data_IF_279106704629
#
_entry.id   IF_279106704629
#
_cell.length_a   1.000
_cell.length_b   1.000
_cell.length_c   1.000
_cell.angle_alpha   90.00
_cell.angle_beta   90.00
_cell.angle_gamma   90.00
#
_symmetry.space_group_name_H-M   'P 1'
#
loop_
_entity.id
_entity.type
_entity.pdbx_description
1 polymer ?
#
# COMPACT_ATOMS: atom_id res chain seq x y z
N UNK A 1 -24.82 -19.58 -29.07
CA UNK A 1 -23.49 -18.59 -28.77
C UNK A 1 -22.72 -18.43 -27.33
N UNK A 2 -21.35 -17.84 -27.73
CA UNK A 2 -21.20 -17.36 -26.83
C UNK A 2 -21.60 -15.47 -26.09
N UNK A 3 -21.81 -15.30 -25.38
CA UNK A 3 -22.17 -14.34 -25.01
C UNK A 3 -20.87 -13.13 -25.13
N UNK A 4 -21.32 -12.05 -26.13
CA UNK A 4 -20.04 -11.00 -26.62
C UNK A 4 -20.01 -9.88 -25.63
N UNK A 5 -18.92 -9.35 -25.35
CA UNK A 5 -18.55 -8.03 -24.79
C UNK A 5 -17.64 -7.25 -25.66
N UNK A 6 -18.00 -5.96 -25.51
CA UNK A 6 -16.82 -4.83 -26.08
C UNK A 6 -15.35 -4.76 -25.43
N UNK A 7 -15.61 -5.34 -23.59
CA UNK A 7 -15.00 -5.49 -22.44
C UNK A 7 -14.98 -6.36 -21.58
N UNK A 8 -14.25 -7.30 -21.48
CA UNK A 8 -13.98 -7.79 -20.32
C UNK A 8 -13.27 -7.39 -19.27
N UNK A 9 -13.48 -7.44 -17.99
CA UNK A 9 -12.27 -7.26 -16.93
C UNK A 9 -11.84 -8.50 -16.24
N UNK A 10 -10.50 -8.82 -16.12
CA UNK A 10 -10.31 -9.84 -15.09
C UNK A 10 -9.84 -9.28 -14.25
N UNK A 11 -10.99 -10.18 -12.32
CA UNK A 11 -10.65 -9.24 -10.95
C UNK A 11 -11.24 -8.47 -10.61
N UNK A 12 -11.78 -8.29 -9.35
CA UNK A 12 -12.67 -7.31 -8.98
C UNK A 12 -12.11 -6.92 -8.11
N UNK A 13 -10.41 -6.42 -8.20
CA UNK A 13 -9.84 -5.44 -6.95
C UNK A 13 -9.68 -3.69 -7.34
N UNK A 14 -9.13 -3.10 -6.94
CA UNK A 14 -9.45 -1.47 -6.73
C UNK A 14 -9.19 -1.41 -8.56
N UNK A 15 -8.17 -1.75 -9.34
CA UNK A 15 -7.99 -1.64 -10.54
C UNK A 15 -9.24 -1.99 -11.33
N UNK A 16 -9.44 -2.99 -11.16
CA UNK A 16 -11.10 -3.91 -12.30
C UNK A 16 -11.89 -3.14 -11.84
N UNK A 17 -12.71 -3.27 -10.75
CA UNK A 17 -13.78 -2.83 -10.10
C UNK A 17 -14.23 -1.50 -10.92
N UNK A 18 -12.98 -0.02 -10.85
CA UNK A 18 -13.33 1.11 -11.20
C UNK A 18 -13.34 0.90 -12.98
N UNK A 19 -12.45 0.29 -13.12
CA UNK A 19 -12.37 0.03 -14.76
C UNK A 19 -13.51 -0.37 -15.43
N UNK A 20 -13.90 -1.36 -14.40
CA UNK A 20 -15.17 -2.02 -15.30
C UNK A 20 -16.40 -0.60 -15.54
N UNK A 21 -16.74 -0.22 -13.82
CA UNK A 21 -17.56 0.95 -13.72
C UNK A 21 -17.45 2.33 -14.52
N UNK A 22 -15.60 3.07 -14.65
CA UNK A 22 -15.71 3.86 -15.56
C UNK A 22 -16.15 3.29 -17.04
N UNK A 23 -15.81 1.95 -17.34
CA UNK A 23 -15.94 1.76 -18.66
C UNK A 23 -17.44 1.75 -19.08
N UNK A 24 -18.13 1.34 -18.19
CA UNK A 24 -19.81 1.52 -18.34
C UNK A 24 -20.21 2.83 -18.31
N UNK A 25 -20.19 4.01 -17.65
CA UNK A 25 -20.16 4.77 -17.53
C UNK A 25 -19.95 5.68 -19.28
N UNK A 26 -19.08 5.20 -19.71
CA UNK A 26 -18.62 5.68 -20.98
C UNK A 26 -19.34 4.58 -22.11
N UNK A 27 -20.21 4.27 -21.63
CA UNK A 27 -21.10 3.47 -22.80
C UNK A 27 -20.77 2.07 -22.84
N UNK A 28 -19.72 1.77 -22.66
CA UNK A 28 -18.57 0.44 -22.79
C UNK A 28 -19.74 -0.54 -22.81
N UNK A 29 -20.19 -1.59 -23.42
CA UNK A 29 -20.74 -2.69 -22.96
C UNK A 29 -19.59 -3.58 -21.91
N UNK A 30 -20.02 -3.80 -20.72
CA UNK A 30 -19.25 -4.35 -20.04
C UNK A 30 -18.77 -5.76 -19.16
N UNK A 31 -18.27 -6.50 -18.74
CA UNK A 31 -18.11 -7.95 -18.27
C UNK A 31 -17.12 -7.44 -17.01
N UNK A 32 -17.35 -8.20 -16.18
CA UNK A 32 -16.35 -8.40 -15.21
C UNK A 32 -16.47 -9.86 -14.57
N UNK A 33 -14.78 -10.03 -14.40
CA UNK A 33 -15.28 -11.69 -13.69
C UNK A 33 -13.91 -11.41 -12.29
N UNK A 34 -14.70 -12.48 -11.05
CA UNK A 34 -13.88 -12.72 -9.91
C UNK A 34 -14.19 -13.72 -9.42
N UNK A 35 -13.74 -14.62 -8.91
CA UNK A 35 -13.26 -15.28 -8.48
C UNK A 35 -13.76 -15.94 -6.96
N UNK A 36 -13.63 -14.69 -6.28
CA UNK A 36 -13.78 -15.21 -4.48
C UNK A 36 -14.28 -13.82 -4.23
N UNK A 37 -13.97 -12.57 -4.23
CA UNK A 37 -14.34 -11.39 -3.48
C UNK A 37 -14.63 -10.49 -4.53
N UNK A 38 -15.35 -9.32 -4.32
CA UNK A 38 -15.65 -8.06 -4.97
C UNK A 38 -14.38 -7.01 -3.76
N UNK A 39 -13.79 -6.25 -4.24
CA UNK A 39 -13.25 -5.00 -4.08
C UNK A 39 -11.51 -5.75 -3.57
N UNK A 40 -11.32 -7.01 -4.06
CA UNK A 40 -9.69 -7.59 -4.15
C UNK A 40 -9.38 -7.85 -2.81
N UNK A 41 -7.95 -7.55 -2.99
CA UNK A 41 -7.25 -7.87 -1.82
C UNK A 41 -7.29 -6.66 -0.78
N UNK A 42 -7.34 -5.29 -1.31
CA UNK A 42 -7.41 -4.44 -0.35
C UNK A 42 -8.32 -3.90 0.16
N UNK A 43 -9.30 -4.58 -0.44
CA UNK A 43 -10.76 -4.49 0.39
C UNK A 43 -11.29 -5.63 1.77
N UNK A 44 -10.93 -6.75 1.48
CA UNK A 44 -10.95 -8.23 1.88
C UNK A 44 -10.30 -8.28 2.91
N UNK A 45 -8.48 -8.06 2.47
CA UNK A 45 -7.57 -8.72 3.41
C UNK A 45 -6.49 -7.79 3.76
N UNK A 46 -6.43 -6.80 3.04
CA UNK A 46 -5.69 -5.79 2.85
C UNK A 46 -5.68 -3.94 3.34
N UNK A 47 -5.97 -3.16 2.30
CA UNK A 47 -5.76 -1.87 2.86
C UNK A 47 -6.89 -1.84 3.89
N UNK A 48 -7.93 -1.36 3.80
CA UNK A 48 -9.55 -1.22 4.56
C UNK A 48 -9.41 -2.01 6.19
N UNK A 49 -9.14 -3.21 6.19
CA UNK A 49 -8.98 -4.17 7.21
C UNK A 49 -7.76 -3.56 7.96
N UNK A 50 -6.30 -3.90 7.71
CA UNK A 50 -5.50 -3.12 8.02
C UNK A 50 -5.96 -1.81 9.12
N UNK A 51 -6.26 -0.89 7.88
CA UNK A 51 -6.31 0.50 8.46
C UNK A 51 -7.62 0.39 10.19
N UNK A 52 -8.49 -0.26 9.96
CA UNK A 52 -9.66 -0.26 11.01
C UNK A 52 -9.14 -0.84 12.01
N UNK A 53 -7.64 -1.82 11.57
CA UNK A 53 -7.00 -2.48 13.09
C UNK A 53 -6.08 -1.61 13.36
N UNK A 54 -5.15 -0.54 12.76
CA UNK A 54 -4.55 0.45 12.84
C UNK A 54 -4.64 1.74 13.72
N UNK A 55 -6.32 1.90 13.40
CA UNK A 55 -6.95 3.13 14.26
C UNK A 55 -7.03 2.90 16.07
N UNK A 56 -6.44 1.40 16.36
CA UNK A 56 -6.63 1.45 17.66
C UNK A 56 -5.55 1.70 18.49
N UNK A 57 -4.16 1.63 17.69
CA UNK A 57 -2.89 1.84 17.83
C UNK A 57 -2.58 3.88 17.92
N UNK A 58 -3.72 4.44 17.32
CA UNK A 58 -3.74 5.72 17.49
C UNK A 58 -4.60 6.30 18.11
N UNK A 59 -5.63 5.38 18.84
CA UNK A 59 -6.10 5.42 20.08
C UNK A 59 -5.64 4.96 21.61
N UNK A 60 -4.68 4.01 21.41
CA UNK A 60 -3.75 4.21 22.48
C UNK A 60 -2.69 4.83 22.76
N UNK A 61 -2.24 5.54 21.47
CA UNK A 61 -0.96 6.68 21.61
C UNK A 61 -1.71 7.94 22.36
N UNK A 62 -3.26 8.38 22.05
CA UNK A 62 -3.88 9.79 22.55
C UNK A 62 -4.62 9.36 24.66
N UNK A 63 -4.66 7.79 24.25
CA UNK A 63 -5.02 7.80 25.86
C UNK A 63 -3.99 7.90 26.48
N UNK A 64 -2.62 6.92 25.79
CA UNK A 64 -1.56 6.85 26.75
C UNK A 64 -0.68 8.63 27.30
N UNK A 65 -0.67 9.14 26.50
CA UNK A 65 -0.73 10.66 26.76
C UNK A 65 -1.78 11.61 27.24
N UNK A 66 -3.06 11.28 27.33
CA UNK A 66 -4.42 11.77 28.11
C UNK A 66 -3.85 12.58 29.46
N UNK A 67 -3.28 11.68 30.12
CA UNK A 67 -3.21 12.18 31.41
C UNK A 67 -2.00 13.19 31.64
N UNK A 68 -1.40 13.96 30.43
CA UNK A 68 -0.41 15.09 30.79
C UNK A 68 -1.08 15.64 30.48
N UNK A 69 -2.54 15.96 30.06
CA UNK A 69 -3.28 17.02 29.85
C UNK A 69 -4.38 16.74 30.82
N UNK A 70 -4.62 15.93 32.23
CA UNK A 70 -5.37 15.96 33.33
C UNK A 70 -6.47 15.29 33.17
N UNK A 71 -6.28 14.59 31.55
CA UNK A 71 -7.71 13.18 31.76
C UNK A 71 -6.75 11.80 32.52
N UNK A 72 -7.74 10.89 33.52
CA UNK A 72 -7.42 9.87 33.77
C UNK A 72 -7.99 9.18 33.00
N UNK A 73 -7.38 7.92 32.76
CA UNK A 73 -7.67 6.73 32.10
C UNK A 73 -7.37 5.49 32.76
N UNK A 74 -7.77 5.60 33.91
CA UNK A 74 -7.31 3.75 34.46
C UNK A 74 -8.41 2.99 33.92
N UNK A 75 -7.19 1.74 34.18
CA UNK A 75 -7.86 0.34 33.41
C UNK A 75 -8.47 0.18 31.88
N UNK A 76 -7.78 1.08 30.99
CA UNK A 76 -7.93 1.09 29.84
C UNK A 76 -7.36 -0.28 28.88
N UNK A 77 -8.57 -1.25 28.04
CA UNK A 77 -8.09 -2.62 27.82
C UNK A 77 -9.20 -2.71 26.49
N UNK A 78 -8.33 -3.28 25.55
CA UNK A 78 -8.57 -3.79 24.57
C UNK A 78 -9.42 -4.82 24.10
N UNK A 79 -10.88 -4.81 23.86
CA UNK A 79 -11.77 -6.15 23.54
C UNK A 79 -11.79 -6.29 22.06
N UNK A 80 -11.04 -7.27 22.16
CA UNK A 80 -10.33 -7.87 20.70
C UNK A 80 -11.26 -8.08 19.88
N UNK A 81 -12.38 -8.90 20.01
CA UNK A 81 -13.63 -9.58 19.50
C UNK A 81 -14.47 -8.25 19.06
N UNK A 82 -14.60 -7.08 19.44
CA UNK A 82 -15.03 -5.95 19.01
C UNK A 82 -14.44 -5.59 18.13
N UNK A 83 -13.30 -5.18 18.35
CA UNK A 83 -12.34 -4.65 17.45
C UNK A 83 -12.18 -5.78 15.96
N UNK A 84 -12.64 -6.87 15.68
CA UNK A 84 -12.30 -7.65 14.47
C UNK A 84 -14.05 -7.56 14.13
N UNK A 85 -15.11 -7.49 14.77
CA UNK A 85 -16.27 -7.42 14.50
C UNK A 85 -16.48 -5.97 13.73
N UNK A 86 -15.59 -4.52 14.64
CA UNK A 86 -15.57 -3.03 14.02
C UNK A 86 -14.57 -3.57 12.60
N UNK A 87 -13.95 -4.25 12.17
CA UNK A 87 -13.08 -4.42 11.44
C UNK A 87 -14.13 -5.07 9.88
N UNK A 88 -14.33 -6.40 10.63
CA UNK A 88 -15.34 -7.19 9.64
C UNK A 88 -16.70 -6.46 9.31
N UNK A 89 -17.65 -5.26 9.83
CA UNK A 89 -18.41 -4.62 9.76
C UNK A 89 -17.97 -3.62 8.55
N UNK A 90 -16.87 -3.03 8.61
CA UNK A 90 -16.49 -2.29 7.69
C UNK A 90 -16.21 -2.79 6.77
N UNK A 91 -15.60 -4.13 6.26
CA UNK A 91 -15.42 -4.96 4.96
C UNK A 91 -16.43 -5.04 4.47
N UNK A 92 -17.14 -5.49 4.87
CA UNK A 92 -18.85 -6.00 4.78
C UNK A 92 -19.45 -4.67 4.20
N UNK A 93 -19.50 -3.90 4.87
CA UNK A 93 -20.48 -2.46 4.35
C UNK A 93 -19.55 -1.94 3.11
N UNK A 94 -18.48 -1.80 2.86
CA UNK A 94 -17.45 -1.82 1.23
C UNK A 94 -17.55 -2.66 0.53
N UNK A 95 -17.48 -3.84 0.61
CA UNK A 95 -17.70 -5.05 0.03
C UNK A 95 -19.27 -4.99 -0.92
N UNK A 96 -20.15 -4.59 -0.01
CA UNK A 96 -21.16 -4.88 -0.65
C UNK A 96 -21.86 -3.62 -1.44
N UNK A 97 -20.88 -2.23 -1.11
CA UNK A 97 -21.32 -1.50 -1.85
C UNK A 97 -20.55 -1.53 -3.28
N UNK A 98 -19.10 -2.07 -3.95
CA UNK A 98 -18.78 -2.36 -4.69
C UNK A 98 -19.47 -2.68 -5.41
N UNK A 99 -20.28 -4.29 -4.94
CA UNK A 99 -21.25 -4.69 -5.66
C UNK A 99 -22.74 -3.80 -6.10
N UNK A 100 -23.20 -3.41 -5.31
CA UNK A 100 -24.10 -2.22 -5.70
C UNK A 100 -23.87 -1.29 -6.69
N UNK A 101 -22.87 -0.75 -6.65
CA UNK A 101 -22.03 0.26 -7.75
C UNK A 101 -21.92 -0.54 -9.32
N UNK A 102 -21.49 -1.56 -9.53
CA UNK A 102 -20.98 -2.85 -10.32
C UNK A 102 -22.58 -3.05 -11.08
N UNK A 103 -23.53 -3.29 -10.26
CA UNK A 103 -25.29 -3.56 -10.63
C UNK A 103 -25.64 -2.39 -10.88
N UNK A 104 -25.39 -1.15 -10.24
CA UNK A 104 -25.85 0.09 -10.32
C UNK A 104 -25.17 0.86 -11.95
N UNK A 105 -24.06 0.54 -12.59
CA UNK A 105 -23.11 0.84 -13.66
C UNK A 105 -23.96 0.12 -15.06
N UNK A 106 -24.59 -1.13 -14.75
CA UNK A 106 -25.25 -2.26 -15.51
C UNK A 106 -23.80 -3.13 -16.28
N UNK A 107 -22.58 -3.36 -15.01
CA UNK A 107 -21.62 -4.39 -15.24
C UNK A 107 -21.79 -5.77 -15.42
N UNK A 108 -22.19 -6.38 -15.98
CA UNK A 108 -22.32 -8.07 -15.65
C UNK A 108 -20.91 -8.68 -14.84
N UNK A 109 -21.53 -8.88 -14.08
CA UNK A 109 -20.59 -10.01 -12.84
C UNK A 109 -20.56 -11.15 -13.43
N UNK A 110 -19.28 -11.73 -13.78
CA UNK A 110 -19.52 -13.56 -13.61
C UNK A 110 -18.74 -13.95 -12.14
N UNK A 111 -18.63 -14.85 -11.14
CA UNK A 111 -18.20 -15.53 -10.56
C UNK A 111 -17.65 -16.58 -10.57
N UNK A 112 -15.74 -16.54 -10.62
CA UNK A 112 -15.22 -17.95 -11.36
C UNK A 112 -13.92 -17.55 -11.96
N UNK A 113 -13.27 -18.41 -12.02
CA UNK A 113 -11.83 -18.26 -12.49
C UNK A 113 -11.96 -18.36 -14.07
N UNK A 114 -11.47 -16.94 -14.25
CA UNK A 114 -11.14 -16.89 -15.62
C UNK A 114 -9.80 -17.37 -16.24
N UNK A 115 -9.97 -17.94 -17.74
CA UNK A 115 -8.32 -18.14 -18.34
C UNK A 115 -8.76 -17.82 -19.49
N UNK A 116 -7.59 -17.97 -20.52
CA UNK A 116 -7.39 -17.21 -21.82
C UNK A 116 -8.01 -18.65 -22.57
N UNK A 117 -8.87 -18.80 -23.43
CA UNK A 117 -8.68 -19.94 -24.79
C UNK A 117 -7.95 -19.34 -25.85
N UNK A 118 -8.40 -18.51 -25.81
CA UNK A 118 -7.39 -17.60 -27.40
C UNK A 118 -7.37 -16.17 -27.06
N UNK A 119 -7.12 -15.15 -27.99
CA UNK A 119 -7.03 -13.49 -27.48
C UNK A 119 -8.10 -12.78 -27.39
N UNK A 120 -9.27 -13.70 -27.79
CA UNK A 120 -10.49 -12.92 -27.61
C UNK A 120 -11.53 -13.61 -27.22
N UNK A 121 -11.36 -15.31 -26.38
CA UNK A 121 -12.21 -16.22 -25.52
C UNK A 121 -11.68 -16.32 -24.36
N UNK A 122 -12.45 -15.87 -23.42
CA UNK A 122 -12.06 -16.44 -22.03
C UNK A 122 -13.62 -17.33 -21.65
N UNK A 123 -12.37 -18.80 -20.95
CA UNK A 123 -13.27 -19.95 -20.36
C UNK A 123 -13.28 -18.99 -18.88
N UNK A 124 -14.97 -18.88 -18.01
CA UNK A 124 -14.82 -18.96 -16.68
C UNK A 124 -14.98 -20.10 -16.01
N UNK A 125 -15.01 -20.70 -15.00
CA UNK A 125 -14.52 -21.41 -14.50
C UNK A 125 -15.29 -21.27 -12.73
N UNK A 126 -16.76 -21.48 -13.05
CA UNK A 126 -17.22 -21.48 -12.29
C UNK A 126 -17.98 -22.46 -11.01
N UNK A 127 -17.89 -22.90 -10.22
CA UNK A 127 -18.64 -23.09 -8.86
C UNK A 127 -19.74 -23.44 -8.67
N UNK A 128 -20.68 -22.55 -9.26
CA UNK A 128 -22.14 -22.56 -9.46
C UNK A 128 -22.79 -22.98 -10.84
N UNK A 129 -22.15 -21.94 -11.67
CA UNK A 129 -22.58 -22.16 -12.99
C UNK A 129 -21.74 -23.29 -14.13
N UNK A 130 -20.61 -23.77 -13.64
CA UNK A 130 -20.04 -24.63 -14.48
C UNK A 130 -19.09 -23.69 -15.23
N UNK A 131 -18.30 -24.22 -15.90
CA UNK A 131 -17.53 -24.01 -17.14
C UNK A 131 -18.79 -22.60 -18.40
N UNK A 132 -18.35 -21.42 -18.71
CA UNK A 132 -19.14 -20.58 -19.19
C UNK A 132 -18.01 -20.12 -20.27
N UNK A 133 -18.18 -19.95 -21.83
CA UNK A 133 -16.94 -19.10 -22.48
C UNK A 133 -17.73 -18.00 -22.88
N UNK A 134 -17.43 -17.02 -22.84
CA UNK A 134 -17.31 -15.33 -23.33
C UNK A 134 -16.64 -14.71 -24.29
N UNK A 135 -16.80 -13.88 -25.33
CA UNK A 135 -16.13 -13.60 -26.20
C UNK A 135 -15.80 -12.19 -25.92
N UNK A 136 -14.72 -11.45 -26.10
CA UNK A 136 -14.46 -10.12 -25.47
C UNK A 136 -14.02 -9.28 -26.92
N UNK A 137 -14.14 -8.25 -26.69
CA UNK A 137 -13.24 -7.14 -28.25
C UNK A 137 -12.02 -6.33 -27.61
N UNK A 138 -12.26 -6.09 -26.17
CA UNK A 138 -11.12 -5.77 -25.14
C UNK A 138 -10.88 -6.63 -24.00
N UNK A 139 -9.53 -6.42 -23.79
CA UNK A 139 -9.46 -7.38 -22.23
C UNK A 139 -8.85 -6.43 -21.34
N UNK A 140 -9.11 -6.22 -20.09
CA UNK A 140 -8.12 -5.71 -19.29
C UNK A 140 -8.24 -6.92 -17.83
N UNK A 141 -6.86 -7.30 -17.71
CA UNK A 141 -6.14 -8.09 -16.61
C UNK A 141 -5.92 -7.13 -15.48
N UNK A 142 -6.64 -7.51 -14.55
CA UNK A 142 -6.58 -6.75 -13.13
C UNK A 142 -6.65 -7.78 -12.08
N UNK A 143 -6.09 -8.57 -12.37
CA UNK A 143 -5.97 -10.28 -11.66
C UNK A 143 -5.00 -9.91 -9.83
N UNK A 144 -4.12 -8.58 -9.84
CA UNK A 144 -3.21 -8.21 -8.76
C UNK A 144 -2.38 -8.85 -8.22
N UNK A 145 -2.19 -9.25 -7.27
CA UNK A 145 -0.42 -9.63 -6.59
C UNK A 145 -1.02 -10.61 -5.06
N UNK A 146 -0.15 -11.83 -4.99
CA UNK A 146 -0.02 -12.67 -3.99
C UNK A 146 1.12 -12.46 -2.99
N UNK A 147 0.97 -12.53 -1.89
CA UNK A 147 2.53 -13.16 -1.17
C UNK A 147 2.93 -13.73 -1.70
N UNK A 148 4.68 -13.46 -1.65
CA UNK A 148 6.05 -14.15 -1.87
C UNK A 148 6.24 -15.31 -0.50
N UNK A 149 6.42 -16.87 -1.06
CA UNK A 149 6.21 -17.74 -0.24
C UNK A 149 7.92 -17.66 -0.21
N UNK A 150 8.28 -17.96 1.22
CA UNK A 150 9.90 -17.95 1.61
C UNK A 150 10.33 -19.78 1.45
N UNK A 151 10.98 -20.26 0.94
CA UNK A 151 11.31 -21.69 0.80
C UNK A 151 11.94 -22.24 2.25
N UNK A 152 12.48 -21.18 3.14
CA UNK A 152 13.13 -21.63 4.56
C UNK A 152 12.17 -21.33 5.52
N UNK A 153 10.85 -21.46 5.44
CA UNK A 153 9.69 -20.78 6.33
C UNK A 153 8.68 -20.68 5.21
N UNK A 154 7.86 -22.06 5.40
CA UNK A 154 6.24 -22.11 5.08
C UNK A 154 5.13 -22.19 5.65
N UNK A 155 4.92 -21.48 5.24
CA UNK A 155 3.19 -20.62 5.76
C UNK A 155 2.28 -22.18 5.88
N UNK A 156 1.93 -22.43 7.59
CA UNK A 156 1.04 -23.12 7.83
C UNK A 156 -0.29 -22.73 8.11
N UNK A 157 -0.82 -21.19 8.44
CA UNK A 157 -2.03 -20.56 8.42
C UNK A 157 -1.98 -20.75 10.02
N UNK A 158 -1.29 -21.34 11.31
CA UNK A 158 -1.44 -21.31 12.52
C UNK A 158 -0.81 -20.65 13.56
N UNK A 159 0.87 -21.46 13.28
CA UNK A 159 2.18 -20.38 13.53
C UNK A 159 2.77 -19.47 12.51
N UNK A 160 3.05 -20.29 11.74
CA UNK A 160 3.64 -19.38 10.22
C UNK A 160 2.18 -18.84 9.37
N UNK A 161 1.94 -17.21 9.33
CA UNK A 161 1.37 -17.08 8.92
C UNK A 161 1.46 -15.75 7.78
N UNK A 162 0.70 -15.55 6.93
CA UNK A 162 0.62 -14.39 5.87
C UNK A 162 -0.47 -13.05 6.73
N UNK A 163 -0.19 -12.23 5.80
CA UNK A 163 -1.05 -11.19 5.68
C UNK A 163 -2.56 -11.14 6.09
N UNK A 164 -2.82 -12.21 4.84
CA UNK A 164 -4.52 -12.43 5.07
C UNK A 164 -5.25 -13.19 6.63
N UNK A 165 -4.08 -14.07 7.53
CA UNK A 165 -4.81 -14.41 8.17
C UNK A 165 -4.01 -13.89 9.57
N UNK A 166 -3.44 -13.20 9.20
CA UNK A 166 -2.82 -11.61 10.58
C UNK A 166 -3.83 -10.77 10.62
N UNK A 167 -4.63 -10.02 9.53
CA UNK A 167 -5.97 -9.57 9.05
C UNK A 167 -7.11 -9.98 10.51
N UNK A 168 -7.45 -11.26 10.16
CA UNK A 168 -8.34 -11.75 11.04
C UNK A 168 -7.97 -11.86 12.69
N UNK A 169 -6.86 -12.04 13.23
CA UNK A 169 -5.91 -11.81 14.42
C UNK A 169 -6.78 -13.11 15.25
N UNK A 170 -6.01 -14.61 14.57
CA UNK A 170 -6.55 -15.85 15.15
C UNK A 170 -6.13 -15.95 16.34
N UNK A 171 -5.25 -15.21 17.25
CA UNK A 171 -4.67 -14.91 18.74
C UNK A 171 -3.50 -13.90 18.94
N UNK A 172 -3.66 -13.36 20.05
CA UNK A 172 -1.89 -12.37 20.08
C UNK A 172 -0.85 -12.76 20.66
N UNK A 173 -0.04 -13.23 20.02
CA UNK A 173 1.16 -14.04 20.60
C UNK A 173 1.79 -13.28 21.37
N UNK A 174 2.15 -13.79 22.56
CA UNK A 174 3.39 -13.34 23.88
C UNK A 174 4.56 -12.81 22.88
N UNK A 175 5.37 -13.45 21.65
CA UNK A 175 6.11 -13.33 20.91
C UNK A 175 5.47 -13.41 19.64
N UNK A 176 5.94 -12.23 18.65
CA UNK A 176 6.03 -12.47 17.57
C UNK A 176 7.23 -11.93 16.50
N UNK A 177 7.13 -13.11 15.35
CA UNK A 177 8.13 -12.46 14.63
C UNK A 177 7.77 -11.97 13.35
N UNK A 178 8.29 -11.21 12.75
CA UNK A 178 7.82 -10.40 11.49
C UNK A 178 8.93 -10.65 10.09
N UNK A 179 8.71 -10.98 9.37
CA UNK A 179 9.90 -11.40 8.09
C UNK A 179 9.52 -10.71 7.15
N UNK A 180 10.30 -9.33 6.87
CA UNK A 180 10.17 -8.64 5.98
C UNK A 180 9.91 -7.41 7.00
N UNK A 181 10.28 -6.06 6.47
CA UNK A 181 10.40 -4.79 7.16
C UNK A 181 9.37 -3.64 6.38
N UNK A 182 8.59 -4.65 5.12
CA UNK A 182 8.25 -3.46 4.33
C UNK A 182 6.91 -3.15 4.86
N UNK A 183 5.80 -2.00 3.85
CA UNK A 183 4.74 -1.28 4.78
C UNK A 183 3.62 -2.73 5.27
N UNK A 184 4.08 -3.85 4.70
CA UNK A 184 2.71 -4.64 5.62
C UNK A 184 3.33 -5.03 6.57
N UNK A 185 4.83 -5.94 6.77
CA UNK A 185 5.11 -6.35 8.04
C UNK A 185 5.41 -5.05 9.25
N UNK A 186 5.84 -3.89 8.74
CA UNK A 186 5.59 -2.81 9.91
C UNK A 186 4.00 -2.43 10.28
N UNK A 187 2.96 -2.39 9.40
CA UNK A 187 2.12 -2.05 10.27
C UNK A 187 1.24 -2.99 10.82
N UNK A 188 1.39 -4.61 10.53
CA UNK A 188 0.25 -5.57 11.35
C UNK A 188 1.63 -6.08 12.59
N UNK A 189 2.63 -5.78 12.19
CA UNK A 189 3.67 -5.79 14.04
C UNK A 189 3.50 -4.94 14.70
N UNK A 190 3.08 -3.53 14.14
CA UNK A 190 2.57 -2.40 14.86
C UNK A 190 1.03 -2.38 15.57
N UNK A 191 0.31 -3.50 15.04
CA UNK A 191 -0.95 -3.63 15.41
C UNK A 191 -1.27 -4.71 16.45
N UNK A 192 -0.25 -5.72 16.38
CA UNK A 192 0.04 -6.88 17.53
C UNK A 192 0.96 -6.21 18.46
N UNK A 193 1.94 -5.04 18.37
CA UNK A 193 2.73 -4.64 19.58
C UNK A 193 1.49 -3.83 20.11
N UNK A 194 0.62 -3.13 19.45
CA UNK A 194 -0.20 -2.38 19.84
C UNK A 194 -0.79 -2.82 20.93
N UNK A 195 -1.21 -4.31 20.59
CA UNK A 195 -2.14 -5.75 20.83
C UNK A 195 -1.75 -6.34 22.18
N UNK A 196 -0.10 -6.04 22.42
CA UNK A 196 0.64 -6.93 23.63
C UNK A 196 1.53 -7.65 23.48
N UNK A 197 1.88 -7.97 22.30
CA UNK A 197 2.79 -8.84 21.32
C UNK A 197 4.22 -8.23 21.47
N UNK A 198 5.22 -8.93 22.19
CA UNK A 198 6.63 -8.55 22.08
C UNK A 198 6.89 -8.79 20.22
N UNK A 199 7.06 -7.77 19.50
CA UNK A 199 6.88 -7.76 18.21
C UNK A 199 9.12 -7.65 17.94
N UNK A 200 9.83 -8.90 17.03
CA UNK A 200 10.75 -8.80 16.53
C UNK A 200 10.23 -8.38 14.94
N UNK A 201 11.21 -7.83 14.94
CA UNK A 201 11.08 -7.50 12.75
C UNK A 201 12.64 -8.00 12.10
N UNK A 202 12.65 -8.86 10.98
CA UNK A 202 13.71 -9.37 10.33
C UNK A 202 13.20 -9.04 9.11
N UNK A 203 14.65 -8.40 9.02
CA UNK A 203 14.88 -7.64 7.37
C UNK A 203 16.35 -8.24 6.56
N UNK A 204 16.08 -8.74 5.50
CA UNK A 204 17.36 -8.74 4.87
C UNK A 204 17.87 -7.49 4.23
N UNK A 205 17.25 -6.37 3.78
CA UNK A 205 17.57 -5.21 3.77
C UNK A 205 18.61 -4.43 4.50
N UNK A 206 19.35 -3.54 4.49
CA UNK A 206 19.83 -2.63 5.81
C UNK A 206 19.35 -1.49 6.76
N UNK A 207 17.97 -0.91 6.26
CA UNK A 207 17.28 -0.18 6.77
C UNK A 207 15.65 -1.14 7.22
N UNK A 208 14.75 -0.13 7.74
CA UNK A 208 13.47 -0.49 8.13
C UNK A 208 12.34 -0.03 6.89
N UNK A 209 11.52 -0.33 6.26
CA UNK A 209 11.23 0.43 5.14
C UNK A 209 11.94 0.66 3.77
N UNK A 210 12.74 0.13 3.53
CA UNK A 210 14.17 0.77 2.96
C UNK A 210 14.35 1.25 1.09
N UNK A 211 12.60 1.13 1.05
CA UNK A 211 12.13 2.06 -0.27
C UNK A 211 11.63 3.20 -0.41
N UNK A 212 11.38 3.50 0.94
CA UNK A 212 11.49 5.13 1.38
C UNK A 212 12.82 5.87 1.32
N UNK A 213 12.84 7.17 1.33
CA UNK A 213 13.61 8.35 1.74
C UNK A 213 14.38 7.84 3.43
N UNK A 214 16.08 7.95 3.32
CA UNK A 214 16.15 7.72 4.13
C UNK A 214 15.89 7.75 5.55
N UNK A 215 15.99 9.41 5.39
CA UNK A 215 15.49 10.06 6.59
C UNK A 215 13.56 9.55 7.40
N UNK A 216 12.61 9.52 6.74
CA UNK A 216 11.60 8.76 6.68
C UNK A 216 12.22 7.50 7.17
N UNK A 217 12.43 6.23 6.87
CA UNK A 217 12.92 5.19 7.43
C UNK A 217 13.86 5.04 8.45
N UNK A 218 14.36 6.05 8.83
CA UNK A 218 15.22 6.18 10.38
C UNK A 218 14.61 7.00 11.75
N UNK A 219 13.36 7.95 11.04
CA UNK A 219 12.31 8.25 12.17
C UNK A 219 11.17 7.34 12.04
N UNK A 220 10.93 6.12 11.31
CA UNK A 220 10.15 5.41 11.68
C UNK A 220 10.56 4.50 12.31
N UNK A 221 11.54 3.69 12.79
CA UNK A 221 12.72 2.66 12.69
C UNK A 221 12.61 3.37 14.45
N UNK A 222 13.02 4.32 14.65
CA UNK A 222 13.54 4.98 16.27
C UNK A 222 11.85 5.36 17.19
N UNK A 223 10.84 5.54 16.14
CA UNK A 223 9.69 5.90 16.35
C UNK A 223 8.95 4.44 16.84
N UNK A 224 8.99 3.25 15.95
CA UNK A 224 8.64 2.05 16.63
C UNK A 224 9.91 1.63 17.81
N UNK A 225 10.60 1.49 17.65
CA UNK A 225 11.49 1.09 18.35
C UNK A 225 11.31 2.08 19.93
N UNK A 226 11.10 2.88 20.52
CA UNK A 226 10.48 3.78 21.40
C UNK A 226 8.61 2.86 21.62
N UNK A 227 8.44 2.53 20.84
CA UNK A 227 7.31 1.76 21.22
C UNK A 227 7.34 0.49 21.60
N UNK A 228 8.56 -0.26 21.45
CA UNK A 228 9.13 -1.50 22.00
C UNK A 228 8.99 -2.65 20.96
N UNK A 229 9.13 -2.59 19.51
CA UNK A 229 9.56 -3.36 18.45
C UNK A 229 10.54 -3.36 18.79
N UNK A 230 11.43 -4.24 18.01
CA UNK A 230 12.88 -5.22 17.55
C UNK A 230 13.46 -4.85 16.44
N UNK A 231 13.78 -4.79 15.90
CA UNK A 231 14.49 -4.79 14.38
C UNK A 231 15.67 -5.15 14.48
N UNK A 232 16.53 -6.04 13.26
CA UNK A 232 17.32 -6.95 12.97
C UNK A 232 17.25 -6.57 11.19
N UNK A 233 17.87 -5.75 11.00
CA UNK A 233 18.24 -5.08 9.94
C UNK A 233 19.49 -5.94 8.83
N UNK A 234 19.62 -6.07 7.83
CA UNK A 234 21.25 -6.68 7.32
C UNK A 234 21.10 -8.39 7.60
N UNK A 235 19.67 -8.80 7.68
CA UNK A 235 20.02 -9.90 8.61
C UNK A 235 18.99 -11.12 7.96
N UNK A 236 18.96 -12.56 7.75
CA UNK A 236 18.72 -13.27 6.87
C UNK A 236 17.92 -14.66 7.49
N UNK A 237 17.05 -14.92 7.34
CA UNK A 237 16.06 -15.93 7.86
C UNK A 237 16.69 -17.41 6.44
N UNK A 238 17.55 -18.18 7.25
CA UNK A 238 18.01 -19.55 6.71
C UNK A 238 17.49 -20.60 6.73
N UNK A 239 16.29 -20.91 8.02
CA UNK A 239 15.50 -21.75 8.59
C UNK A 239 14.60 -21.79 9.04
N UNK A 240 13.84 -22.94 9.28
CA UNK A 240 13.06 -22.74 10.03
C UNK A 240 12.55 -24.11 11.17
N UNK A 241 12.29 -24.16 12.61
CA UNK A 241 11.36 -25.33 12.79
C UNK A 241 10.62 -25.52 13.85
N UNK A 242 9.43 -26.26 13.79
CA UNK A 242 8.54 -26.34 14.35
C UNK A 242 8.46 -27.03 15.91
N UNK A 243 8.77 -26.58 16.75
CA UNK A 243 8.90 -26.90 18.12
C UNK A 243 7.61 -26.62 19.43
N UNK A 244 6.92 -28.00 19.28
CA UNK A 244 5.81 -27.52 19.63
C UNK A 244 4.42 -26.73 18.91
N UNK A 245 4.64 -26.05 20.31
CA UNK A 245 3.36 -24.95 20.06
C UNK A 245 4.25 -23.45 19.25
N UNK A 246 5.00 -23.46 19.69
CA UNK A 246 6.41 -22.22 19.15
C UNK A 246 7.17 -22.37 17.55
N UNK A 247 7.97 -21.52 17.34
CA UNK A 247 8.40 -21.78 16.35
C UNK A 247 9.85 -21.13 16.31
N UNK A 248 11.20 -22.07 16.26
CA UNK A 248 12.64 -21.72 15.73
C UNK A 248 13.01 -21.00 14.32
N UNK A 249 13.35 -19.56 14.82
CA UNK A 249 13.97 -19.59 13.35
C UNK A 249 15.17 -19.00 13.08
N UNK A 250 15.87 -19.54 12.29
CA UNK A 250 17.85 -19.63 12.16
C UNK A 250 17.70 -18.11 11.21
N UNK A 251 18.84 -17.45 11.97
CA UNK A 251 19.06 -15.74 11.40
C UNK A 251 20.25 -15.86 11.49
N UNK A 252 20.95 -15.61 10.28
CA UNK A 252 22.22 -14.86 9.91
C UNK A 252 22.13 -13.24 10.34
N UNK A 253 22.75 -12.67 11.03
CA UNK A 253 22.94 -11.10 11.59
C UNK A 253 24.05 -10.98 11.25
N UNK A 254 24.44 -9.84 11.24
CA UNK A 254 25.79 -9.32 11.50
C UNK A 254 27.06 -9.43 12.42
N UNK A 255 26.15 -9.86 13.34
CA UNK A 255 27.26 -10.25 14.39
C UNK A 255 26.83 -12.00 14.57
N UNK A 256 26.88 -12.58 13.06
CA UNK A 256 26.42 -14.09 13.42
C UNK A 256 25.43 -14.41 13.41
N UNK A 257 25.15 -15.95 13.44
CA UNK A 257 24.23 -16.93 13.23
C UNK A 257 23.62 -16.88 15.12
N UNK A 258 22.43 -16.78 14.96
CA UNK A 258 21.46 -16.92 16.04
C UNK A 258 20.12 -17.10 15.54
N UNK A 259 19.48 -18.14 16.75
CA UNK A 259 18.21 -18.31 16.34
C UNK A 259 17.00 -17.50 17.37
N UNK A 260 15.85 -17.57 16.97
CA UNK A 260 14.65 -16.66 17.41
C UNK A 260 13.71 -17.56 17.98
N UNK A 261 12.93 -17.89 19.02
CA UNK A 261 12.06 -18.53 19.39
C UNK A 261 10.43 -17.66 19.47
N UNK A 262 9.64 -17.89 18.49
CA UNK A 262 8.14 -17.52 18.41
C UNK A 262 7.09 -17.90 18.73
N UNK A 263 5.89 -17.74 19.36
CA UNK A 263 4.80 -18.01 19.60
C UNK A 263 3.78 -18.20 18.56
N UNK A 264 4.24 -17.41 17.29
CA UNK A 264 3.69 -16.22 16.00
C UNK A 264 4.98 -15.91 14.86
N UNK A 265 4.82 -16.36 13.90
CA UNK A 265 5.81 -15.89 12.52
C UNK A 265 4.65 -15.03 11.50
N UNK A 266 4.84 -13.67 11.43
CA UNK A 266 3.95 -13.45 10.37
C UNK A 266 5.58 -12.97 9.09
N UNK A 267 4.86 -13.83 7.92
CA UNK A 267 5.24 -13.71 7.11
C UNK A 267 4.93 -12.51 5.97
N UNK A 268 6.41 -11.34 6.24
CA UNK A 268 5.59 -10.31 5.11
C UNK A 268 6.88 -10.23 4.16
N UNK A 269 7.44 -10.70 3.32
CA UNK A 269 8.65 -10.61 2.18
C UNK A 269 8.33 -9.65 1.15
N UNK A 270 7.23 -9.30 0.55
CA UNK A 270 6.77 -8.90 -0.54
C UNK A 270 5.56 -10.02 -1.10
N UNK A 271 5.62 -9.10 -2.16
CA UNK A 271 4.27 -9.29 -3.44
C UNK A 271 4.68 -10.38 -4.74
N UNK A 272 4.42 -10.64 -5.60
CA UNK A 272 4.62 -11.42 -6.51
C UNK A 272 3.28 -11.45 -7.72
N UNK A 273 3.03 -11.17 -8.78
CA UNK A 273 1.45 -10.83 -9.80
C UNK A 273 1.19 -12.21 -9.99
N UNK A 274 0.02 -11.75 -10.11
CA UNK A 274 -1.13 -13.25 -10.17
C UNK A 274 -1.26 -13.26 -12.30
N UNK A 275 -0.22 -13.65 -12.46
CA UNK A 275 -0.23 -13.55 -13.82
C UNK A 275 -0.21 -15.30 -15.04
N UNK A 276 0.40 -16.05 -13.42
CA UNK A 276 0.03 -17.64 -14.13
C UNK A 276 -1.23 -18.15 -13.85
N UNK A 277 -1.70 -19.17 -14.44
CA UNK A 277 -2.88 -20.07 -14.68
C UNK A 277 -3.85 -19.05 -15.18
N UNK A 278 -3.52 -18.45 -16.25
CA UNK A 278 -4.70 -16.95 -16.66
C UNK A 278 -4.68 -17.67 -18.47
N UNK A 279 -4.12 -18.51 -18.64
CA UNK A 279 -3.58 -18.85 -19.98
C UNK A 279 -3.11 -17.78 -21.19
N UNK A 280 -2.30 -17.03 -20.97
CA UNK A 280 -2.13 -15.68 -21.27
C UNK A 280 -0.88 -15.70 -22.49
N UNK A 281 -0.44 -17.13 -22.56
CA UNK A 281 0.23 -18.13 -23.75
C UNK A 281 -0.95 -17.95 -24.74
N UNK A 282 -2.00 -18.56 -24.57
CA UNK A 282 -2.54 -18.70 -25.43
C UNK A 282 -3.48 -17.04 -26.08
N UNK A 283 -3.22 -16.54 -24.98
CA UNK A 283 -3.42 -15.00 -25.58
C UNK A 283 -2.58 -14.06 -26.29
N UNK A 284 -1.09 -14.61 -26.11
CA UNK A 284 0.04 -13.99 -26.94
C UNK A 284 0.64 -12.91 -25.87
N UNK A 285 0.28 -13.05 -24.52
CA UNK A 285 0.30 -11.73 -23.68
C UNK A 285 1.86 -11.71 -23.12
N UNK A 286 2.85 -11.46 -23.04
CA UNK A 286 4.02 -11.63 -22.42
C UNK A 286 4.12 -10.59 -21.05
N UNK A 287 5.12 -11.87 -20.21
CA UNK A 287 5.86 -11.62 -18.84
C UNK A 287 7.05 -11.32 -19.10
N UNK A 288 7.17 -10.18 -18.06
CA UNK A 288 8.86 -9.89 -17.57
C UNK A 288 9.33 -11.33 -16.78
N UNK A 289 10.59 -11.35 -16.49
CA UNK A 289 11.48 -12.06 -15.63
C UNK A 289 10.73 -12.58 -14.13
N UNK A 290 9.64 -11.67 -13.80
CA UNK A 290 9.75 -11.50 -12.32
C UNK A 290 7.97 -11.86 -12.80
N UNK A 291 7.78 -12.12 -13.51
CA UNK A 291 6.01 -11.91 -13.86
C UNK A 291 5.30 -11.27 -14.26
N UNK A 292 5.74 -9.85 -14.33
CA UNK A 292 5.10 -8.42 -14.35
C UNK A 292 4.01 -8.17 -15.76
N UNK A 293 3.24 -8.05 -16.47
CA UNK A 293 2.69 -7.85 -17.42
C UNK A 293 3.03 -6.33 -17.97
N UNK A 294 4.29 -6.38 -18.99
CA UNK A 294 4.48 -4.72 -19.08
C UNK A 294 3.59 -4.29 -20.09
N UNK A 295 3.20 -3.19 -20.19
CA UNK A 295 2.24 -1.84 -20.63
C UNK A 295 3.00 -0.82 -20.87
N UNK A 296 2.56 -0.01 -21.91
CA UNK A 296 2.37 1.46 -22.48
C UNK A 296 1.98 2.15 -21.40
N UNK A 297 1.93 3.38 -21.98
CA UNK A 297 1.09 4.61 -21.34
C UNK A 297 -0.64 4.54 -21.22
N UNK A 298 -0.97 3.94 -22.59
CA UNK A 298 -2.43 3.59 -22.46
C UNK A 298 -2.58 2.08 -22.18
N UNK A 299 -1.74 1.36 -20.85
CA UNK A 299 -2.03 0.31 -19.98
C UNK A 299 -2.18 -0.86 -21.32
N UNK A 300 -1.68 -1.02 -22.43
CA UNK A 300 -1.72 -2.02 -23.28
C UNK A 300 -0.48 -3.00 -23.51
N UNK A 301 -0.85 -4.29 -23.02
CA UNK A 301 0.47 -5.06 -23.36
C UNK A 301 0.84 -5.34 -24.56
N UNK A 302 1.17 -6.08 -24.84
CA UNK A 302 2.10 -6.28 -26.63
C UNK A 302 0.80 -7.17 -27.24
N UNK A 303 0.16 -6.97 -26.88
CA UNK A 303 -1.02 -7.60 -27.59
C UNK A 303 -2.19 -6.41 -27.87
N UNK A 304 -2.24 -5.59 -28.70
CA UNK A 304 -2.95 -4.04 -28.88
C UNK A 304 -4.27 -3.76 -28.10
N UNK A 305 -5.31 -5.02 -28.02
CA UNK A 305 -7.12 -5.10 -27.24
C UNK A 305 -6.37 -5.83 -26.26
N UNK A 306 -5.44 -6.14 -24.93
CA UNK A 306 -5.20 -6.60 -24.39
C UNK A 306 -4.70 -5.33 -23.16
N UNK A 307 -4.99 -5.23 -22.09
CA UNK A 307 -4.50 -3.78 -21.46
C UNK A 307 -3.93 -5.09 -19.68
N UNK A 308 -2.99 -4.23 -19.26
CA UNK A 308 -3.01 -4.71 -17.62
C UNK A 308 -2.74 -3.40 -16.83
N UNK A 309 -3.37 -3.93 -15.56
CA UNK A 309 -3.13 -3.19 -14.84
C UNK A 309 -3.14 -3.20 -13.10
N UNK A 310 -3.05 -2.58 -12.43
CA UNK A 310 -2.36 -2.39 -11.01
C UNK A 310 -1.36 -3.59 -10.86
N UNK A 311 -1.00 -4.20 -9.24
CA UNK A 311 -0.13 -4.71 -9.10
C UNK A 311 0.28 -5.95 -10.27
N UNK A 312 -0.45 -6.29 -11.29
CA UNK A 312 0.10 -7.34 -12.21
C UNK A 312 1.13 -6.40 -13.32
N UNK A 313 0.57 -5.39 -13.80
CA UNK A 313 1.31 -4.73 -14.19
C UNK A 313 3.07 -4.39 -13.85
N UNK A 314 3.08 -4.37 -12.32
CA UNK A 314 4.24 -3.97 -11.74
C UNK A 314 4.19 -2.05 -11.26
N UNK A 315 5.60 -1.55 -10.82
CA UNK A 315 5.42 -0.88 -10.24
C UNK A 315 5.24 -0.49 -9.17
N UNK A 316 4.36 0.67 -8.83
CA UNK A 316 3.98 0.50 -7.25
C UNK A 316 3.04 -0.36 -6.85
N UNK A 317 2.98 -1.34 -6.11
CA UNK A 317 1.99 -2.12 -5.84
C UNK A 317 0.90 -1.73 -5.06
N UNK A 318 0.41 -0.74 -5.67
CA UNK A 318 -0.75 0.47 -4.48
C UNK A 318 -2.24 0.69 -5.47
N UNK A 319 -3.27 0.77 -4.56
CA UNK A 319 -4.48 0.91 -4.33
C UNK A 319 -5.03 1.84 -5.41
N UNK A 320 -4.80 2.83 -5.01
CA UNK A 320 -5.15 3.92 -5.92
C UNK A 320 -4.40 4.06 -7.48
N UNK A 321 -3.36 3.81 -7.34
CA UNK A 321 -2.37 3.08 -9.04
C UNK A 321 -3.12 2.69 -9.59
N UNK A 322 -3.26 1.33 -9.34
CA UNK A 322 -4.48 0.24 -9.61
C UNK A 322 -5.65 1.35 -10.25
N UNK A 323 -6.43 1.18 -9.51
CA UNK A 323 -7.53 2.36 -9.53
C UNK A 323 -7.26 3.81 -10.84
N UNK A 324 -6.36 4.33 -10.73
CA UNK A 324 -6.38 5.24 -11.69
C UNK A 324 -5.66 4.85 -12.75
N UNK A 325 -4.77 3.34 -13.09
CA UNK A 325 -4.69 2.83 -14.39
C UNK A 325 -5.82 2.41 -15.18
N UNK A 326 -6.64 2.01 -13.87
CA UNK A 326 -7.87 1.36 -14.76
C UNK A 326 -8.64 2.55 -15.46
N UNK A 327 -8.53 3.52 -14.55
CA UNK A 327 -9.71 4.71 -15.19
C UNK A 327 -8.85 5.40 -16.91
N UNK A 328 -7.73 5.09 -17.10
CA UNK A 328 -6.79 5.57 -18.43
C UNK A 328 -7.04 4.13 -19.14
N UNK A 329 -7.16 2.85 -18.74
CA UNK A 329 -7.11 1.73 -19.82
C UNK A 329 -8.67 2.19 -20.22
N UNK A 330 -9.73 2.23 -19.31
CA UNK A 330 -10.88 2.37 -19.53
C UNK A 330 -11.57 3.30 -20.81
N UNK A 331 -10.82 4.47 -20.56
CA UNK A 331 -10.74 5.36 -21.46
C UNK A 331 -10.01 5.63 -22.83
N UNK A 332 -8.90 4.95 -22.68
CA UNK A 332 -8.21 4.34 -23.86
C UNK A 332 -9.28 3.46 -24.80
N UNK A 333 -10.03 3.07 -24.13
CA UNK A 333 -10.73 1.39 -24.71
C UNK A 333 -12.28 2.64 -25.21
N UNK A 334 -12.44 3.92 -24.98
CA UNK A 334 -13.83 4.34 -25.41
C UNK A 334 -13.42 5.31 -26.21
N UNK A 335 -11.78 5.51 -26.64
CA UNK A 335 -11.40 5.77 -28.03
C UNK A 335 -10.73 7.20 -27.33
N UNK A 336 -10.88 7.63 -26.22
CA UNK A 336 -9.76 8.88 -25.56
C UNK A 336 -8.61 8.65 -25.44
N UNK A 337 -7.80 9.97 -25.34
CA UNK A 337 -6.33 10.16 -26.14
C UNK A 337 -5.80 10.34 -24.89
N UNK A 338 -6.04 9.23 -24.07
CA UNK A 338 -5.71 9.49 -22.43
C UNK A 338 -4.82 8.54 -22.11
N UNK A 339 -3.54 8.97 -21.44
CA UNK A 339 -2.22 7.93 -21.05
C UNK A 339 -1.79 8.55 -20.22
N UNK A 340 -1.02 7.60 -18.99
CA UNK A 340 0.01 7.98 -18.02
C UNK A 340 0.26 9.02 -18.14
N UNK A 341 0.61 9.82 -17.50
CA UNK A 341 1.67 11.03 -17.78
C UNK A 341 1.39 11.99 -16.26
N UNK A 342 1.61 11.10 -15.23
CA UNK A 342 1.44 11.84 -13.49
C UNK A 342 2.70 11.63 -13.14
N UNK A 343 3.56 12.27 -12.40
CA UNK A 343 4.58 12.85 -12.22
C UNK A 343 5.24 12.21 -11.32
N UNK A 344 4.27 11.62 -10.44
CA UNK A 344 4.76 10.72 -9.45
C UNK A 344 3.66 9.43 -9.20
N UNK A 345 4.01 8.35 -7.97
CA UNK A 345 2.44 7.71 -7.45
C UNK A 345 2.99 8.20 -5.67
N UNK A 346 1.79 8.83 -5.45
CA UNK A 346 1.82 8.71 -3.61
C UNK A 346 1.93 7.88 -3.06
N UNK A 347 2.17 7.67 -1.67
CA UNK A 347 2.97 6.30 -1.07
C UNK A 347 2.14 6.74 0.57
N UNK A 348 1.65 5.94 1.20
CA UNK A 348 1.81 6.18 2.85
C UNK A 348 1.90 4.66 3.38
N UNK A 349 2.28 4.70 4.47
CA UNK A 349 2.51 3.70 6.08
C UNK A 349 1.72 4.31 7.32
N UNK A 350 0.93 3.35 7.53
CA UNK A 350 0.09 3.88 8.29
C UNK A 350 0.36 3.84 9.52
N UNK A 351 1.52 3.63 10.16
CA UNK A 351 2.04 3.25 11.57
C UNK A 351 1.94 4.67 12.70
N UNK A 352 2.49 4.82 13.43
CA UNK A 352 2.44 5.84 14.33
C UNK A 352 3.63 6.21 15.15
N UNK A 353 4.28 7.46 14.14
CA UNK A 353 3.53 8.32 13.75
C UNK A 353 3.41 7.97 11.78
N UNK A 354 2.53 8.27 11.39
CA UNK A 354 2.12 8.05 10.01
C UNK A 354 3.19 8.83 8.99
N UNK A 355 3.40 8.07 7.88
CA UNK A 355 4.11 8.02 6.83
C UNK A 355 3.59 8.63 5.61
N UNK A 356 3.84 9.37 4.85
CA UNK A 356 3.48 9.86 3.04
C UNK A 356 4.47 10.48 2.67
N UNK A 357 4.33 10.00 1.40
CA UNK A 357 5.61 11.02 0.34
C UNK A 357 5.09 10.66 -1.40
N UNK A 358 5.89 11.32 -1.88
CA UNK A 358 5.28 11.52 -3.45
C UNK A 358 7.15 12.06 -4.16
N UNK A 359 7.19 11.25 -5.32
CA UNK A 359 8.39 11.62 -6.34
C UNK A 359 9.86 10.76 -6.00
N UNK A 360 10.92 11.59 -5.68
CA UNK A 360 11.92 10.77 -5.88
C UNK A 360 12.65 11.20 -4.57
N UNK A 361 13.57 10.20 -3.98
CA UNK A 361 14.12 10.42 -2.75
C UNK A 361 15.35 10.73 -2.80
N UNK A 362 16.28 11.46 -1.79
CA UNK A 362 17.15 12.21 -1.68
C UNK A 362 18.20 11.18 -2.47
N UNK A 363 18.30 10.09 -2.39
CA UNK A 363 19.26 9.08 -2.36
C UNK A 363 19.25 8.58 -4.30
N UNK A 364 17.65 8.69 -4.37
CA UNK A 364 17.97 8.76 -6.18
C UNK A 364 17.99 10.20 -7.09
N UNK A 365 17.99 11.27 -6.21
CA UNK A 365 18.29 12.12 -6.70
C UNK A 365 20.20 12.16 -6.54
N UNK A 366 21.06 11.89 -5.98
CA UNK A 366 22.38 11.52 -5.77
C UNK A 366 22.91 10.96 -6.85
N UNK A 367 21.83 9.38 -7.05
CA UNK A 367 21.88 8.31 -8.16
C UNK A 367 22.37 8.54 -9.24
N UNK A 368 21.11 9.83 -9.53
CA UNK A 368 21.22 10.01 -10.99
C UNK A 368 21.91 11.90 -11.28
N UNK A 369 22.47 11.72 -10.98
CA UNK A 369 23.53 12.91 -10.54
C UNK A 369 22.65 14.66 -10.69
N UNK A 370 21.72 14.48 -10.23
CA UNK A 370 20.65 15.59 -9.92
C UNK A 370 21.08 16.30 -8.89
N UNK A 371 21.57 18.04 -9.35
CA UNK A 371 21.37 19.03 -8.29
C UNK A 371 20.06 19.59 -8.37
N UNK A 372 20.19 18.91 -6.33
CA UNK A 372 18.89 19.63 -5.87
C UNK A 372 19.29 20.52 -4.41
N UNK A 373 18.09 21.20 -4.20
CA UNK A 373 17.87 21.70 -2.88
C UNK A 373 16.77 20.95 -2.01
N UNK A 374 17.25 20.99 -0.58
CA UNK A 374 16.07 20.23 0.26
C UNK A 374 16.03 21.11 1.71
N UNK A 375 14.41 21.32 2.01
CA UNK A 375 14.26 21.48 3.14
C UNK A 375 13.25 20.64 3.47
N UNK A 376 14.03 20.97 5.11
CA UNK A 376 13.08 20.41 6.38
C UNK A 376 12.74 21.36 7.49
N UNK A 377 11.43 20.93 7.96
CA UNK A 377 10.88 21.56 9.05
C UNK A 377 10.15 20.36 10.00
N UNK A 378 10.66 20.65 11.22
CA UNK A 378 10.16 19.37 12.56
C UNK A 378 8.91 19.61 12.70
N UNK A 379 7.77 18.54 13.50
CA UNK A 379 6.93 18.78 14.17
C UNK A 379 6.97 19.49 15.69
N UNK A 380 7.84 18.98 16.12
CA UNK A 380 8.43 19.80 17.38
C UNK A 380 8.07 21.63 17.26
N UNK A 381 8.46 22.16 16.12
CA UNK A 381 8.65 23.48 16.05
C UNK A 381 7.13 24.23 15.34
N UNK A 382 6.37 22.76 15.06
CA UNK A 382 4.73 23.57 15.08
C UNK A 382 3.70 23.30 16.30
N UNK A 383 3.55 25.08 16.33
CA UNK A 383 2.16 24.70 17.64
C UNK A 383 1.12 23.87 17.65
N UNK A 384 0.24 23.73 16.44
CA UNK A 384 -0.42 22.67 16.67
C UNK A 384 -0.35 21.26 16.85
N UNK A 385 0.66 20.68 16.35
CA UNK A 385 1.96 19.44 16.90
C UNK A 385 2.02 19.25 18.14
N UNK A 386 2.38 20.69 19.13
CA UNK A 386 2.57 20.83 20.39
C UNK A 386 1.55 20.27 21.00
N UNK A 387 0.64 21.36 21.03
CA UNK A 387 -0.82 21.49 21.18
C UNK A 387 -1.81 20.50 21.63
N UNK A 388 -1.55 19.25 20.30
CA UNK A 388 -1.68 18.10 20.35
C UNK A 388 -1.18 16.58 20.79
N UNK A 389 0.31 17.43 21.44
CA UNK A 389 0.76 16.50 22.04
C UNK A 389 1.21 14.93 20.56
N UNK A 390 1.35 15.70 19.91
CA UNK A 390 2.11 14.68 18.17
C UNK A 390 3.50 15.30 18.17
N UNK A 391 4.22 15.72 18.33
CA UNK A 391 5.10 16.63 17.68
C UNK A 391 6.70 15.60 17.23
N UNK A 392 6.39 14.21 17.20
CA UNK A 392 7.00 13.33 16.07
C UNK A 392 7.25 13.45 14.96
N UNK A 393 8.06 13.68 14.47
CA UNK A 393 8.54 13.29 12.80
C UNK A 393 8.87 14.88 12.53
N UNK A 394 8.58 14.73 10.84
CA UNK A 394 9.26 15.92 10.15
C UNK A 394 8.07 16.21 8.94
N UNK A 395 8.20 17.34 7.74
CA UNK A 395 8.00 17.18 6.66
C UNK A 395 9.21 17.55 5.95
N UNK A 396 9.72 17.09 4.63
CA UNK A 396 10.57 17.25 3.59
C UNK A 396 10.18 17.54 2.24
N UNK A 397 11.34 18.46 1.75
CA UNK A 397 10.79 19.12 0.75
C UNK A 397 11.91 19.05 -0.41
N UNK A 398 12.28 18.40 -1.16
CA UNK A 398 13.39 17.99 -2.43
C UNK A 398 12.93 18.45 -3.71
N UNK A 399 13.45 19.98 -3.98
CA UNK A 399 13.45 20.64 -5.27
C UNK A 399 14.57 20.83 -6.07
N UNK A 400 14.41 20.95 -7.81
CA UNK A 400 15.90 21.19 -8.32
C UNK A 400 16.05 22.19 -8.04
N UNK A 401 17.71 22.15 -7.76
CA UNK A 401 18.30 23.33 -7.95
C UNK A 401 18.29 24.49 -8.79
N UNK A 402 18.03 24.57 -9.80
CA UNK A 402 17.89 25.46 -11.12
C UNK A 402 16.77 25.92 -11.07
N UNK A 403 15.95 24.80 -11.43
CA UNK A 403 14.34 25.36 -11.62
C UNK A 403 13.52 25.75 -10.51
N UNK A 404 13.83 25.43 -9.42
CA UNK A 404 12.96 25.21 -7.75
C UNK A 404 11.48 24.29 -7.93
N UNK A 405 11.57 23.29 -8.97
CA UNK A 405 10.24 22.38 -9.54
C UNK A 405 10.39 21.05 -8.20
N UNK A 406 9.11 20.82 -7.82
CA UNK A 406 9.31 19.62 -6.90
C UNK A 406 9.46 18.48 -7.41
N UNK A 407 10.75 17.64 -6.63
CA UNK A 407 11.11 16.33 -6.89
C UNK A 407 10.33 15.26 -6.19
N UNK A 408 10.19 15.60 -5.42
CA UNK A 408 9.52 15.13 -4.03
C UNK A 408 9.27 15.55 -2.57
N UNK A 409 8.42 15.01 -1.82
CA UNK A 409 7.65 15.56 -0.66
C UNK A 409 7.88 14.35 0.08
N UNK A 410 8.42 14.42 1.13
CA UNK A 410 8.51 13.05 2.23
C UNK A 410 8.08 13.83 3.77
N UNK A 411 7.18 12.98 4.21
CA UNK A 411 6.16 13.33 5.48
C UNK A 411 5.89 12.32 6.15
N UNK A 412 7.30 12.50 7.51
CA UNK A 412 6.37 11.21 8.52
C UNK A 412 6.25 12.13 9.92
N UNK A 413 5.14 12.02 10.60
CA UNK A 413 3.92 12.99 11.48
C UNK A 413 2.77 12.49 11.68
N UNK A 414 1.82 13.59 12.81
CA UNK A 414 0.29 13.02 12.52
C UNK A 414 -0.40 13.27 11.04
N UNK A 415 -1.43 13.06 10.49
CA UNK A 415 -2.32 13.26 9.34
C UNK A 415 -1.04 13.27 7.81
N UNK A 416 -0.06 12.34 7.95
CA UNK A 416 0.56 12.36 6.68
C UNK A 416 0.50 12.27 5.07
N UNK A 417 -0.37 11.11 4.92
CA UNK A 417 -1.56 11.01 4.11
C UNK A 417 -2.16 12.11 4.13
N UNK A 418 -2.79 12.89 4.35
CA UNK A 418 -4.12 13.65 4.18
C UNK A 418 -3.56 14.80 3.93
N UNK A 419 -2.01 15.67 4.74
CA UNK A 419 -1.33 16.59 4.10
C UNK A 419 -0.50 16.29 2.99
N UNK A 420 -0.23 15.53 2.53
CA UNK A 420 0.96 15.19 1.40
C UNK A 420 -0.04 15.45 0.02
N UNK A 421 -1.55 15.58 0.18
CA UNK A 421 -2.73 16.01 -0.97
C UNK A 421 -2.34 16.88 -1.52
N UNK A 422 -2.05 18.13 -1.01
CA UNK A 422 -1.81 19.32 -1.30
C UNK A 422 -0.23 19.70 -2.38
N UNK A 423 0.53 18.44 -1.89
CA UNK A 423 1.97 18.58 -2.37
C UNK A 423 2.09 17.74 -3.91
N UNK A 424 0.84 17.10 -3.44
CA UNK A 424 0.81 15.89 -4.97
C UNK A 424 -0.31 17.16 -5.65
N UNK A 425 -0.87 17.40 -5.35
CA UNK A 425 -1.58 18.58 -6.75
C UNK A 425 -0.58 19.38 -7.20
N UNK A 426 -0.12 20.08 -6.27
CA UNK A 426 1.03 20.76 -6.74
C UNK A 426 2.34 20.29 -8.24
N UNK A 427 2.69 19.31 -7.45
CA UNK A 427 3.38 18.47 -8.87
C UNK A 427 2.77 18.10 -9.45
N UNK A 428 2.03 17.59 -9.66
CA UNK A 428 1.12 17.53 -11.18
C UNK A 428 1.02 19.02 -11.75
N UNK A 429 1.22 19.86 -11.62
CA UNK A 429 1.10 20.97 -12.36
C UNK A 429 2.26 21.84 -11.91
N UNK A 430 3.82 20.98 -12.37
CA UNK A 430 5.13 21.54 -12.34
C UNK A 430 5.57 22.48 -11.31
N UNK A 431 4.38 22.67 -10.04
CA UNK A 431 5.14 23.99 -9.17
C UNK A 431 6.48 23.31 -8.31
N UNK A 432 6.78 24.41 -7.62
CA UNK A 432 7.97 25.05 -6.76
C UNK A 432 7.77 25.17 -5.73
N UNK A 433 8.72 24.54 -4.94
CA UNK A 433 8.96 24.54 -3.60
C UNK A 433 8.90 26.69 -3.09
N UNK A 434 8.86 27.00 -3.48
CA UNK A 434 8.19 28.55 -3.43
C UNK A 434 6.78 28.24 -3.36
N UNK A 435 6.47 27.91 -4.51
CA UNK A 435 4.80 28.07 -5.00
C UNK A 435 4.17 27.23 -4.05
N UNK A 436 4.91 26.25 -3.14
CA UNK A 436 4.65 25.56 -2.25
C UNK A 436 4.43 26.27 -0.60
N UNK A 437 5.75 27.03 -0.38
CA UNK A 437 5.83 27.66 0.54
C UNK A 437 5.11 29.11 0.82
N UNK A 438 4.46 29.32 -0.08
CA UNK A 438 3.54 30.98 -0.37
C UNK A 438 2.14 30.57 -0.37
N UNK A 439 1.82 29.16 -0.48
CA UNK A 439 0.18 28.58 0.16
C UNK A 439 -0.06 29.20 1.38
N UNK A 440 -0.67 29.77 1.36
CA UNK A 440 -1.78 30.60 3.00
C UNK A 440 -2.23 29.09 3.26
N UNK A 441 -1.44 28.49 4.51
CA UNK A 441 -2.21 27.72 5.30
C UNK A 441 -3.04 28.19 6.46
N UNK A 442 -4.02 27.44 7.09
CA UNK A 442 -4.62 27.74 7.91
C UNK A 442 -3.86 27.63 8.97
N UNK A 443 -4.02 28.59 10.37
CA UNK A 443 -3.41 28.57 11.33
C UNK A 443 -4.07 28.74 12.89
N UNK A 444 -3.70 27.41 13.59
CA UNK A 444 -2.97 26.47 13.69
C UNK A 444 -2.55 25.08 13.01
N UNK A 445 -2.41 24.67 11.89
CA UNK A 445 -2.57 23.57 11.39
C UNK A 445 -1.02 22.40 11.36
N UNK A 446 -1.32 21.14 11.14
CA UNK A 446 0.04 20.65 10.45
C UNK A 446 0.19 20.87 9.26
N UNK A 447 -0.41 21.31 8.44
CA UNK A 447 0.08 21.06 6.90
C UNK A 447 1.27 22.28 6.70
N UNK A 448 0.86 23.41 7.85
CA UNK A 448 2.09 24.78 7.89
C UNK A 448 3.80 23.76 8.00
N UNK A 449 3.76 23.07 8.67
CA UNK A 449 5.00 21.90 8.62
C UNK A 449 5.35 21.79 7.18
N UNK A 450 4.32 21.52 6.57
CA UNK A 450 4.76 21.34 5.18
C UNK A 450 5.37 23.22 4.17
N UNK A 451 4.42 23.22 4.30
CA UNK A 451 4.93 25.10 3.84
C UNK A 451 6.26 25.82 4.52
N UNK A 452 6.35 25.77 5.73
CA UNK A 452 7.97 25.78 6.36
C UNK A 452 8.75 24.89 5.73
N UNK A 453 8.40 24.01 5.45
CA UNK A 453 9.52 22.78 5.16
C UNK A 453 10.04 23.11 3.52
N UNK A 454 8.94 23.81 2.92
CA UNK A 454 9.46 24.17 1.30
C UNK A 454 9.84 25.70 1.23
N UNK A 455 9.65 26.78 2.12
CA UNK A 455 10.21 27.94 2.27
C UNK A 455 11.87 27.47 2.82
N UNK A 456 12.16 26.65 3.51
CA UNK A 456 13.19 25.98 3.97
C UNK A 456 14.41 25.30 2.95
N UNK A 457 13.90 24.75 1.91
CA UNK A 457 14.67 24.64 0.13
C UNK A 457 15.18 25.70 0.25
N UNK A 458 14.54 26.97 0.30
CA UNK A 458 15.43 28.32 0.01
C UNK A 458 15.92 29.47 1.24
N UNK A 459 16.39 28.62 2.35
CA UNK A 459 16.30 29.27 3.41
C UNK A 459 15.58 30.38 3.72
N UNK A 460 13.95 29.84 3.76
CA UNK A 460 13.28 31.22 4.12
C UNK A 460 12.32 30.90 5.29
N UNK A 461 12.39 29.73 5.86
CA UNK A 461 11.54 29.50 6.90
C UNK A 461 11.41 30.28 7.73
N UNK A 462 10.28 30.62 8.61
CA UNK A 462 10.52 31.45 9.65
C UNK A 462 10.53 31.43 10.85
N UNK A 463 10.17 29.75 11.43
CA UNK A 463 9.65 29.15 12.43
C UNK A 463 10.94 28.25 13.18
N UNK A 464 12.27 28.43 12.09
CA UNK A 464 12.95 27.50 12.31
C UNK A 464 14.51 28.52 12.03
N UNK A 465 15.72 27.83 12.43
CA UNK A 465 17.15 28.54 11.54
C UNK A 465 17.30 28.03 10.34
N UNK A 466 17.81 28.78 9.38
CA UNK A 466 17.91 28.56 7.85
C UNK A 466 19.24 28.00 8.07
#
# INVERSE_FOLDING_TARGET
>A
MAEKYKLVVIGAGPGGYVAAIRAAQLGVKTAIIEKEYYGGVCLNWGCIPSKALLYVTELKRTISHAAAIGIKTDNVAIDIEKLKKHKEDTVKRLTGGVKILLDKAGVKSYMGTASFLSPNQIEINSKETGKITIEAENVIIATGASPIELPMIKTDGDIVIGARQAIDIPKVPQTLGVIGAGPIGVELGTVYNTLGSKVTVIELLDAVLPTLDDDLSSAAERALKKQGMEFYTSSKVTGSQRQGDKINVDVETPQGKRTFTFDMVLVAAGMKPNSTNLGLERAGVKTDAKGFIAVDKMMRSNVKHIYAIGDVSGGMLLAHKASHEGIVAAESIAGNAIGADWKGVPYAVFIEPEIAGIGITEKEASQSGRKIKVGKFPYRATGKAIATLASDGFAKVISDAATDKLLGIHIVGPHSADILFAGTALMEFDGTSEDLGHIMAVHPTLSEALMEAALNVNKRAIHIVN
#
